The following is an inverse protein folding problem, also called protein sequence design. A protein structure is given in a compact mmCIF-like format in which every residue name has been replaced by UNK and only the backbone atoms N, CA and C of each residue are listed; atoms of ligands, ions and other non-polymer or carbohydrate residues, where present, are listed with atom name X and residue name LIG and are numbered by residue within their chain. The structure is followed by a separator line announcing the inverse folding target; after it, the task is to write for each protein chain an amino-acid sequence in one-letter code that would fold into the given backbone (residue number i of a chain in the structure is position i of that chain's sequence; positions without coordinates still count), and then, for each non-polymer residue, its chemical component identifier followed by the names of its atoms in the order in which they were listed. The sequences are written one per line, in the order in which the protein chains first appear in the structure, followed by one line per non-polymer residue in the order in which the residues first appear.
data_IF_537522903269
#
_entry.id   IF_537522903269
#
_cell.length_a   1.000
_cell.length_b   1.000
_cell.length_c   1.000
_cell.angle_alpha   90.00
_cell.angle_beta   90.00
_cell.angle_gamma   90.00
#
_symmetry.space_group_name_H-M   'P 1'
#
loop_
_entity.id
_entity.type
_entity.pdbx_description
1 polymer ?
#
# COMPACT_ATOMS: atom_id res chain seq x y z
N UNK A 1 -11.00 -4.95 15.20
CA UNK A 1 -10.13 -5.28 13.93
C UNK A 1 -10.47 -3.82 13.12
N UNK A 2 -9.24 -3.57 12.26
CA UNK A 2 -9.59 -2.51 11.73
C UNK A 2 -9.87 -2.45 10.16
N UNK A 3 -10.60 -2.11 9.58
CA UNK A 3 -10.96 -2.58 8.02
C UNK A 3 -9.62 -3.36 7.36
N UNK A 4 -9.80 -4.19 6.47
CA UNK A 4 -9.19 -4.76 5.34
C UNK A 4 -8.91 -3.95 4.14
N UNK A 5 -7.62 -4.17 3.38
CA UNK A 5 -7.67 -3.66 2.45
C UNK A 5 -8.64 -4.40 1.15
N UNK A 6 -9.21 -3.90 0.36
CA UNK A 6 -10.00 -4.89 -0.67
C UNK A 6 -9.77 -4.38 -1.83
N UNK A 7 -9.27 -3.12 -2.09
CA UNK A 7 -8.98 -2.65 -3.37
C UNK A 7 -7.41 -1.99 -3.45
N UNK A 8 -6.60 -2.20 -4.51
CA UNK A 8 -5.57 -1.45 -4.26
C UNK A 8 -5.46 -0.19 -5.55
N UNK A 9 -4.87 0.94 -6.09
CA UNK A 9 -4.73 1.44 -7.06
C UNK A 9 -3.07 2.41 -6.88
N UNK A 10 -2.35 1.94 -7.22
CA UNK A 10 -1.05 2.54 -7.27
C UNK A 10 -1.34 3.59 -8.12
N UNK A 11 -0.08 4.80 -8.13
CA UNK A 11 0.04 5.65 -8.69
C UNK A 11 1.82 6.10 -8.87
N UNK A 12 1.60 6.83 -10.25
CA UNK A 12 3.33 7.45 -10.43
C UNK A 12 3.77 7.76 -8.79
N UNK A 13 3.07 8.57 -7.90
CA UNK A 13 3.86 9.11 -7.12
C UNK A 13 4.03 8.69 -5.81
N UNK A 14 4.36 7.00 -5.94
CA UNK A 14 4.16 6.18 -4.78
C UNK A 14 3.69 6.49 -3.94
N UNK A 15 2.01 7.02 -4.15
CA UNK A 15 0.96 6.73 -3.30
C UNK A 15 0.20 5.65 -3.51
N UNK A 16 -0.54 5.33 -2.76
CA UNK A 16 -1.45 4.11 -2.94
C UNK A 16 -2.70 4.17 -2.61
N UNK A 17 -4.12 4.55 -3.55
CA UNK A 17 -4.97 4.41 -3.38
C UNK A 17 -6.13 3.25 -2.82
N UNK A 18 -5.99 3.15 -1.54
CA UNK A 18 -6.93 2.20 -0.91
C UNK A 18 -8.53 1.91 -1.00
N UNK A 19 -9.27 0.99 -1.05
CA UNK A 19 -10.17 0.96 -0.91
C UNK A 19 -10.06 0.01 0.45
N UNK A 20 -11.14 0.14 1.54
CA UNK A 20 -11.01 -0.73 2.93
C UNK A 20 -12.67 -1.63 2.74
N UNK A 21 -13.01 -2.94 3.73
CA UNK A 21 -13.81 -3.63 3.68
C UNK A 21 -15.14 -3.22 4.15
N UNK A 22 -14.91 -1.68 4.60
CA UNK A 22 -15.77 -0.68 5.68
C UNK A 22 -16.04 0.28 4.40
N UNK A 23 -15.99 0.18 3.27
CA UNK A 23 -16.40 1.06 2.10
C UNK A 23 -15.65 2.42 2.38
N UNK A 24 -14.82 2.72 3.30
CA UNK A 24 -13.40 3.91 3.33
C UNK A 24 -12.59 3.70 2.08
N UNK A 25 -12.56 4.95 2.28
CA UNK A 25 -11.42 5.69 1.25
C UNK A 25 -10.02 5.91 1.62
N UNK A 26 -8.99 5.76 1.23
CA UNK A 26 -7.86 6.54 1.74
C UNK A 26 -6.67 6.37 0.89
N UNK A 27 -5.63 7.30 1.45
CA UNK A 27 -4.56 7.28 0.23
C UNK A 27 -2.97 6.98 1.23
N UNK A 28 -2.12 6.17 1.05
CA UNK A 28 -1.31 6.16 1.48
C UNK A 28 0.01 6.73 0.69
N UNK A 29 1.40 7.38 1.81
CA UNK A 29 1.93 7.81 1.08
C UNK A 29 3.14 7.18 1.28
N UNK A 30 3.83 6.58 0.29
CA UNK A 30 4.89 5.27 0.82
C UNK A 30 6.22 6.04 0.22
N UNK A 31 6.47 7.06 -0.48
CA UNK A 31 7.68 8.03 -0.28
C UNK A 31 8.44 7.75 1.06
N UNK A 32 8.30 7.70 2.28
CA UNK A 32 9.16 7.62 3.14
C UNK A 32 9.16 6.16 3.84
N UNK A 33 9.12 5.58 2.48
CA UNK A 33 9.25 3.84 3.00
C UNK A 33 10.65 3.86 1.74
N UNK A 34 10.62 4.72 0.56
CA UNK A 34 11.60 4.39 -0.48
C UNK A 34 13.27 5.03 0.11
N UNK A 35 13.33 4.96 1.41
CA UNK A 35 14.23 5.84 2.04
C UNK A 35 14.74 4.67 2.91
N UNK A 36 14.37 3.38 3.31
CA UNK A 36 14.52 2.30 4.04
C UNK A 36 14.78 1.31 3.21
N UNK A 37 15.77 0.95 3.11
CA UNK A 37 16.28 -0.18 2.99
C UNK A 37 15.74 -1.45 2.38
N UNK A 38 14.50 -1.86 3.58
CA UNK A 38 13.57 -3.32 3.13
C UNK A 38 13.18 -2.42 1.47
N UNK A 39 12.81 -1.69 1.18
CA UNK A 39 12.08 -1.12 -0.11
C UNK A 39 12.74 -0.45 -1.55
N UNK A 40 14.02 -1.09 -1.00
CA UNK A 40 14.60 -0.35 -2.45
C UNK A 40 13.92 -0.65 -3.84
N UNK A 41 13.30 -1.64 -3.56
CA UNK A 41 12.90 -2.25 -5.25
C UNK A 41 11.77 -1.53 -5.61
N UNK A 42 11.02 -0.74 -4.73
CA UNK A 42 9.84 -0.03 -4.76
C UNK A 42 10.38 1.67 -5.80
N UNK A 43 11.41 1.64 -5.49
CA UNK A 43 12.19 2.89 -6.89
C UNK A 43 12.24 2.39 -7.77
N UNK A 44 11.81 1.37 -8.73
CA UNK A 44 11.30 1.14 -9.93
C UNK A 44 9.89 1.00 -9.70
N UNK A 45 9.75 2.13 -10.05
CA UNK A 45 7.75 2.51 -10.12
C UNK A 45 6.75 1.21 -10.87
N UNK A 46 7.83 0.35 -12.12
CA UNK A 46 7.24 -0.68 -12.84
C UNK A 46 7.16 -1.94 -11.69
N UNK A 47 7.83 -1.95 -10.96
CA UNK A 47 7.83 -2.85 -9.59
C UNK A 47 7.15 -2.07 -9.10
N UNK A 48 7.10 -1.16 -8.20
CA UNK A 48 5.95 -0.77 -7.36
C UNK A 48 4.38 -1.09 -7.61
N UNK A 49 4.31 -0.85 -8.95
CA UNK A 49 3.02 -1.01 -9.51
C UNK A 49 2.06 -1.87 -9.59
N UNK A 50 3.36 -3.32 -9.65
CA UNK A 50 2.94 -4.38 -9.12
C UNK A 50 1.82 -5.54 -8.32
N UNK A 51 1.85 -3.91 -7.28
CA UNK A 51 1.24 -4.49 -5.73
C UNK A 51 -0.34 -4.86 -5.62
N UNK A 52 -0.41 -6.07 -5.41
CA UNK A 52 -1.62 -6.67 -5.37
C UNK A 52 -2.14 -6.98 -3.95
N UNK A 53 -3.55 -7.19 -3.77
CA UNK A 53 -4.17 -7.26 -2.35
C UNK A 53 -4.11 -8.49 -2.38
N UNK A 54 -3.66 -9.00 -0.89
CA UNK A 54 -3.92 -10.30 -0.66
C UNK A 54 -4.18 -10.72 0.95
N UNK A 55 -4.93 -11.69 1.62
CA UNK A 55 -5.27 -11.64 3.08
C UNK A 55 -5.20 -10.26 3.61
N UNK A 56 -6.18 -9.07 2.86
CA UNK A 56 -6.62 -8.05 4.09
C UNK A 56 -5.94 -7.05 3.77
N UNK A 57 -3.94 -7.68 3.01
CA UNK A 57 -3.05 -6.61 3.11
C UNK A 57 -2.49 -6.54 1.63
N UNK A 58 -1.41 -5.52 1.37
CA UNK A 58 -0.75 -5.42 0.23
C UNK A 58 0.86 -6.65 0.05
N UNK A 59 0.67 -6.96 -0.99
CA UNK A 59 2.05 -8.04 -1.47
C UNK A 59 2.53 -7.12 -2.77
N UNK A 60 3.65 -7.04 -2.80
CA UNK A 60 4.80 -7.08 -3.84
C UNK A 60 5.28 -8.87 -4.57
N UNK A 61 5.40 -8.51 -5.83
CA UNK A 61 6.27 -10.45 -6.09
C UNK A 61 7.60 -10.68 -4.70
N UNK A 62 8.22 -9.71 -5.10
CA UNK A 62 9.26 -10.24 -4.00
C UNK A 62 8.98 -10.65 -2.17
N UNK A 63 7.02 -11.08 -2.73
CA UNK A 63 7.23 -10.62 -0.63
C UNK A 63 7.19 -9.57 -0.09
N UNK A 64 7.88 -8.65 -0.29
CA UNK A 64 7.47 -7.63 0.70
C UNK A 64 5.76 -7.01 0.86
N UNK A 65 5.72 -6.83 1.83
CA UNK A 65 4.03 -6.94 2.83
C UNK A 65 4.19 -5.58 4.30
N UNK A 66 3.11 -4.45 3.22
CA UNK A 66 3.15 -3.21 4.28
C UNK A 66 2.05 -3.97 5.53
N UNK A 67 2.06 -3.55 6.73
CA UNK A 67 1.46 -4.08 8.06
C UNK A 67 -0.49 -3.45 7.37
N UNK A 68 -1.57 -4.16 7.66
CA UNK A 68 -2.88 -3.86 7.26
C UNK A 68 -2.80 -2.68 7.88
N UNK A 69 -2.74 -3.14 9.15
CA UNK A 69 -3.24 -2.30 10.20
C UNK A 69 -2.45 -0.77 10.56
N UNK A 70 -1.28 -0.19 9.55
CA UNK A 70 -0.70 0.94 8.82
C UNK A 70 -1.07 1.18 7.92
N UNK A 71 -1.37 0.47 7.02
CA UNK A 71 -2.25 1.14 5.50
C UNK A 71 -3.46 1.59 6.50
N UNK A 72 -4.64 1.46 7.12
CA UNK A 72 -5.68 1.87 7.46
C UNK A 72 -5.23 3.13 8.64
N UNK A 73 -4.29 3.12 9.44
CA UNK A 73 -4.04 4.32 10.53
C UNK A 73 -3.52 5.38 9.89
N UNK A 74 -2.49 5.17 8.68
CA UNK A 74 -1.80 6.20 8.38
C UNK A 74 -2.08 6.61 7.20
N UNK A 75 -3.19 6.29 6.53
CA UNK A 75 -3.72 6.26 5.18
C UNK A 75 -4.35 7.63 5.98
N UNK A 76 -4.36 8.62 4.73
CA UNK A 76 -5.14 10.02 4.59
C UNK A 76 -6.43 9.55 4.27
N UNK A 77 -7.69 9.63 5.02
CA UNK A 77 -8.76 9.16 4.69
C UNK A 77 -9.80 10.25 4.06
N UNK A 78 -10.41 10.09 3.17
CA UNK A 78 -11.63 10.77 2.30
C UNK A 78 -12.85 10.74 2.77
#
# INVERSE_FOLDING_TARGET
MNPRVKFVNPTNNYQLMLEFTNGEWGVYDCKHLLNDGAYQAWRDIDYFRQVTVADGTLKWPQQQTINPDTLYLDSHKQ
#
